data_IF_514807897157
#
_entry.id   IF_514807897157
#
_cell.length_a   1.000
_cell.length_b   1.000
_cell.length_c   1.000
_cell.angle_alpha   90.00
_cell.angle_beta   90.00
_cell.angle_gamma   90.00
#
_symmetry.space_group_name_H-M   'P 1'
#
loop_
_entity.id
_entity.type
_entity.pdbx_description
1 polymer ?
#
# COMPACT_ATOMS: atom_id res chain seq x y z
N UNK A 1 -3.25 9.05 -5.65
CA UNK A 1 -4.17 8.03 -4.65
C UNK A 1 -4.86 8.14 -4.69
N UNK A 2 -6.14 7.00 -4.75
CA UNK A 2 -7.69 7.20 -4.06
C UNK A 2 -7.95 5.99 -3.78
N UNK A 3 -8.65 5.71 -2.43
CA UNK A 3 -9.67 4.45 -2.58
C UNK A 3 -10.65 3.85 -2.94
N UNK A 4 -10.70 2.90 -4.24
CA UNK A 4 -11.87 2.88 -4.57
C UNK A 4 -12.54 1.33 -4.10
N UNK A 5 -11.74 0.48 -3.43
CA UNK A 5 -12.63 -0.51 -2.70
C UNK A 5 -12.48 -0.87 -1.26
N UNK A 6 -13.67 -0.81 -0.78
CA UNK A 6 -13.65 -1.58 0.49
C UNK A 6 -14.49 -3.24 0.95
N UNK A 7 -13.58 -3.97 1.33
CA UNK A 7 -13.95 -5.53 1.43
C UNK A 7 -14.06 -5.82 3.24
N UNK A 8 -14.72 -5.72 3.50
CA UNK A 8 -15.02 -5.81 5.27
C UNK A 8 -14.80 -7.15 5.89
N UNK A 9 -14.46 -7.84 6.80
CA UNK A 9 -14.37 -8.74 7.83
C UNK A 9 -15.39 -9.58 7.17
N UNK A 10 -16.93 -9.13 7.62
CA UNK A 10 -17.91 -10.23 7.20
C UNK A 10 -18.04 -10.42 5.69
N UNK A 11 -17.44 -9.87 4.84
CA UNK A 11 -17.40 -10.30 3.52
C UNK A 11 -18.09 -9.27 2.28
N UNK A 12 -18.86 -8.14 3.04
CA UNK A 12 -19.34 -6.94 2.28
C UNK A 12 -18.43 -6.61 1.41
N UNK A 13 -18.86 -5.76 0.49
CA UNK A 13 -17.70 -4.82 -0.51
C UNK A 13 -18.87 -3.30 -0.78
N UNK A 14 -17.31 -2.61 -0.67
CA UNK A 14 -17.88 -1.17 -1.18
C UNK A 14 -16.97 -0.63 -2.21
N UNK A 15 -17.85 0.21 -3.37
CA UNK A 15 -17.23 0.92 -4.29
C UNK A 15 -17.18 2.02 -3.72
N UNK A 16 -15.80 3.32 -4.07
CA UNK A 16 -16.01 4.46 -3.40
C UNK A 16 -15.42 5.15 -4.79
N UNK A 17 -16.40 6.18 -4.85
CA UNK A 17 -16.21 7.28 -6.10
C UNK A 17 -15.89 8.46 -5.65
N UNK A 18 -15.46 9.41 -6.62
CA UNK A 18 -14.69 10.75 -6.82
C UNK A 18 -13.25 10.15 -6.31
N UNK A 19 -12.57 10.85 -6.97
CA UNK A 19 -10.60 11.43 -6.94
C UNK A 19 -10.31 12.31 -6.21
N UNK A 20 -9.30 11.44 -6.20
CA UNK A 20 -7.78 12.49 -5.13
C UNK A 20 -8.39 12.99 -3.77
N UNK A 21 -8.12 13.87 -3.42
CA UNK A 21 -8.03 14.13 -1.65
C UNK A 21 -8.79 15.15 -0.98
N UNK A 22 -10.25 14.58 -1.74
CA UNK A 22 -11.52 15.31 -1.76
C UNK A 22 -12.77 15.17 -0.81
N UNK A 23 -13.45 15.59 -0.27
CA UNK A 23 -14.86 15.26 0.27
C UNK A 23 -16.16 14.85 -0.66
N UNK A 24 -15.55 14.92 -2.02
CA UNK A 24 -16.19 15.06 -3.21
C UNK A 24 -16.73 13.31 -3.48
N UNK A 25 -17.35 12.44 -3.68
CA UNK A 25 -17.44 11.34 -3.69
C UNK A 25 -18.46 10.68 -2.99
N UNK A 26 -18.91 9.43 -3.03
CA UNK A 26 -19.62 8.05 -1.70
C UNK A 26 -19.09 6.97 -1.80
N UNK A 27 -19.19 6.47 -0.88
CA UNK A 27 -18.99 5.14 -0.36
C UNK A 27 -20.17 3.99 -0.60
N UNK A 28 -20.28 3.62 -1.81
CA UNK A 28 -21.24 2.51 -2.39
C UNK A 28 -21.11 1.46 -1.96
N UNK A 29 -22.13 0.89 -1.35
CA UNK A 29 -22.00 -0.41 -0.99
C UNK A 29 -22.86 -1.51 -1.92
N UNK A 30 -22.37 -2.38 -2.43
CA UNK A 30 -22.44 -3.25 -3.47
C UNK A 30 -23.86 -4.31 -2.84
N UNK A 31 -24.90 -4.06 -3.31
CA UNK A 31 -26.52 -4.66 -2.83
C UNK A 31 -25.85 -6.31 -3.20
N UNK A 32 -26.17 -7.50 -2.27
CA UNK A 32 -26.17 -8.38 -2.50
C UNK A 32 -27.46 -8.74 -1.73
N UNK A 33 -28.37 -10.01 -2.20
CA UNK A 33 -29.75 -10.10 -1.97
C UNK A 33 -29.39 -11.26 -0.67
N UNK A 34 -30.09 -10.79 0.04
CA UNK A 34 -30.17 -11.29 1.80
C UNK A 34 -29.03 -10.94 2.37
N UNK A 35 -28.29 -10.40 2.28
CA UNK A 35 -27.32 -9.28 3.47
C UNK A 35 -27.81 -8.05 4.01
N UNK A 36 -27.82 -8.22 5.20
CA UNK A 36 -28.26 -6.67 6.05
C UNK A 36 -27.18 -5.87 6.05
N UNK A 37 -27.95 -4.79 5.40
CA UNK A 37 -27.05 -3.55 4.71
C UNK A 37 -26.77 -2.52 5.76
N UNK A 38 -27.49 -2.40 7.30
CA UNK A 38 -26.93 -2.57 8.44
C UNK A 38 -25.19 -2.48 8.99
N UNK A 39 -25.42 -3.92 8.73
CA UNK A 39 -24.48 -4.88 9.45
C UNK A 39 -23.24 -4.57 8.39
N UNK A 40 -23.55 -4.39 6.98
CA UNK A 40 -22.81 -3.86 6.16
C UNK A 40 -21.89 -2.24 6.45
N UNK A 41 -22.81 -1.70 7.03
CA UNK A 41 -22.75 -0.17 7.01
C UNK A 41 -21.76 0.01 8.27
N UNK A 42 -21.94 -1.10 9.54
CA UNK A 42 -21.30 -1.30 10.73
C UNK A 42 -19.71 -1.60 10.17
N UNK A 43 -19.84 -2.59 9.40
CA UNK A 43 -18.19 -2.87 8.85
C UNK A 43 -17.35 -1.83 8.21
N UNK A 44 -18.09 -1.00 7.19
CA UNK A 44 -17.09 -0.22 6.50
C UNK A 44 -17.17 0.88 7.43
N UNK A 45 -18.56 1.03 8.55
CA UNK A 45 -17.60 2.60 9.41
C UNK A 45 -16.89 2.12 10.43
N UNK A 46 -16.43 0.26 10.76
CA UNK A 46 -14.98 0.30 11.63
C UNK A 46 -13.83 0.45 10.62
N UNK A 47 -14.23 0.01 9.68
CA UNK A 47 -12.84 0.02 8.99
C UNK A 47 -12.10 1.64 8.79
N UNK A 48 -13.14 2.37 7.97
CA UNK A 48 -12.87 3.59 8.32
C UNK A 48 -12.30 4.32 9.39
N UNK A 49 -13.10 3.99 10.76
CA UNK A 49 -12.56 4.20 11.96
C UNK A 49 -10.97 3.90 12.14
N UNK A 50 -10.41 2.62 11.85
CA UNK A 50 -9.36 2.32 11.88
C UNK A 50 -9.06 3.38 10.89
N UNK A 51 -8.82 3.53 9.85
CA UNK A 51 -8.63 4.49 8.41
C UNK A 51 -7.88 5.63 9.26
N UNK A 52 -8.57 6.47 10.32
CA UNK A 52 -8.88 7.86 10.79
C UNK A 52 -8.24 7.73 11.51
N UNK A 53 -8.25 6.78 12.67
CA UNK A 53 -7.42 7.16 13.81
C UNK A 53 -5.90 6.37 13.73
N UNK A 54 -5.92 5.78 12.72
CA UNK A 54 -4.03 5.49 12.65
C UNK A 54 -3.59 5.93 11.63
N UNK A 55 -3.73 7.09 11.31
CA UNK A 55 -3.67 8.02 10.51
C UNK A 55 -2.91 9.73 11.02
N UNK A 56 -1.86 10.17 10.28
CA UNK A 56 -0.97 11.14 10.36
C UNK A 56 -1.40 12.34 9.30
N UNK A 57 -2.46 12.10 8.42
CA UNK A 57 -2.20 12.54 7.41
C UNK A 57 -3.30 14.08 7.55
N UNK A 58 -3.25 15.13 7.04
CA UNK A 58 -4.50 16.01 6.96
C UNK A 58 -4.82 16.65 5.98
N UNK A 59 -5.36 16.51 6.00
CA UNK A 59 -6.28 17.70 4.20
C UNK A 59 -6.86 19.04 4.86
N UNK A 60 -6.49 19.96 4.22
CA UNK A 60 -6.83 20.92 4.41
C UNK A 60 -7.30 21.71 2.59
N UNK A 61 -8.22 22.40 2.77
CA UNK A 61 -8.33 22.83 1.59
C UNK A 61 -8.32 22.21 0.07
N UNK A 62 -8.25 20.59 0.22
CA UNK A 62 -7.96 20.09 -0.28
C UNK A 62 -6.41 19.42 -0.75
N UNK A 63 -5.77 20.15 0.08
CA UNK A 63 -4.26 19.85 -0.01
C UNK A 63 -3.91 18.95 0.89
N UNK A 64 -3.41 17.31 0.46
CA UNK A 64 -2.64 16.77 1.58
C UNK A 64 -1.51 17.32 1.92
N UNK A 65 -1.43 16.78 3.27
CA UNK A 65 -0.09 16.93 3.95
C UNK A 65 0.31 15.69 4.72
N UNK A 66 0.97 15.15 4.70
CA UNK A 66 1.45 14.12 5.10
C UNK A 66 1.67 12.49 4.00
N UNK A 67 1.39 11.30 4.25
CA UNK A 67 1.62 10.23 3.30
C UNK A 67 0.32 9.88 2.22
N UNK A 68 0.54 10.08 0.90
CA UNK A 68 0.02 9.53 0.14
C UNK A 68 -1.81 8.57 0.37
N UNK A 69 -1.13 7.71 0.78
CA UNK A 69 -2.03 6.58 1.30
C UNK A 69 -2.63 6.76 2.70
N UNK A 70 -1.97 7.48 3.46
CA UNK A 70 -2.94 8.05 4.36
C UNK A 70 -3.68 8.84 3.89
N UNK A 71 -3.51 10.15 3.19
CA UNK A 71 -4.49 11.02 2.57
C UNK A 71 -5.93 10.29 1.95
N UNK A 72 -5.68 9.08 1.50
CA UNK A 72 -6.13 8.59 0.38
C UNK A 72 -7.33 7.31 1.26
N UNK A 73 -7.30 7.32 2.53
CA UNK A 73 -7.94 6.39 3.41
C UNK A 73 -8.86 7.77 4.40
N UNK A 74 -8.26 9.05 4.49
CA UNK A 74 -8.39 10.04 5.08
C UNK A 74 -10.05 10.33 4.38
N UNK A 75 -9.86 10.80 3.22
CA UNK A 75 -10.37 11.16 2.40
C UNK A 75 -11.90 9.86 1.47
N UNK A 76 -11.07 9.21 1.92
CA UNK A 76 -12.95 7.91 2.18
C UNK A 76 -13.51 8.02 3.28
N UNK A 77 -13.03 8.52 3.98
CA UNK A 77 -13.47 8.77 5.58
C UNK A 77 -14.43 10.03 5.41
N UNK A 78 -14.00 11.00 5.12
CA UNK A 78 -14.36 12.29 4.55
C UNK A 78 -16.06 12.07 3.72
N UNK A 79 -15.88 11.15 2.42
CA UNK A 79 -16.72 10.85 1.59
C UNK A 79 -17.88 10.09 2.48
N UNK A 80 -17.91 9.10 3.74
CA UNK A 80 -18.64 8.68 4.40
C UNK A 80 -18.88 9.34 5.55
N UNK A 81 -18.51 11.06 6.01
CA UNK A 81 -19.02 11.68 6.71
C UNK A 81 -18.42 11.07 8.24
N UNK A 82 -16.97 10.55 7.94
CA UNK A 82 -16.33 10.00 9.36
C UNK A 82 -15.01 10.74 9.93
N UNK A 83 -14.74 11.57 9.19
CA UNK A 83 -13.48 11.81 9.57
C UNK A 83 -13.02 12.64 10.78
N UNK A 84 -14.26 13.04 11.34
CA UNK A 84 -14.56 14.09 12.82
C UNK A 84 -14.05 12.64 13.82
N UNK A 85 -14.24 11.62 13.68
CA UNK A 85 -14.13 10.42 14.81
C UNK A 85 -12.64 10.80 15.37
N UNK A 86 -11.72 11.19 14.77
CA UNK A 86 -10.41 11.10 15.20
C UNK A 86 -10.31 12.21 16.98
N UNK A 87 -11.28 13.13 16.56
CA UNK A 87 -11.43 13.89 17.86
C UNK A 87 -12.13 13.19 18.93
N UNK A 88 -12.38 11.91 19.28
CA UNK A 88 -13.74 11.17 19.72
C UNK A 88 -12.18 10.22 20.91
N UNK A 89 -11.15 10.32 20.18
CA UNK A 89 -9.86 9.77 21.00
C UNK A 89 -8.71 10.35 21.43
N UNK A 90 -8.42 10.05 22.53
CA UNK A 90 -7.02 10.62 22.68
C UNK A 90 -5.89 9.68 22.51
N UNK A 91 -4.67 10.52 21.44
CA UNK A 91 -3.57 9.03 21.42
C UNK A 91 -3.16 8.79 22.59
N UNK A 92 -2.14 8.27 23.17
CA UNK A 92 -1.55 8.04 23.87
C UNK A 92 -0.13 7.24 23.42
N UNK A 93 0.16 6.41 22.57
CA UNK A 93 1.39 5.77 21.66
C UNK A 93 1.34 5.69 19.96
N UNK A 94 2.18 6.48 19.43
CA UNK A 94 2.41 5.69 17.85
C UNK A 94 3.63 4.76 18.03
N UNK A 95 3.54 3.66 17.29
CA UNK A 95 4.66 3.18 16.11
C UNK A 95 4.18 3.48 14.71
N UNK A 96 5.58 4.18 14.36
CA UNK A 96 5.04 4.90 13.10
C UNK A 96 4.92 3.56 11.53
N UNK A 97 4.81 3.67 10.34
CA UNK A 97 4.49 3.28 9.76
C UNK A 97 6.56 2.74 9.81
N UNK A 98 7.10 1.42 9.76
CA UNK A 98 7.97 1.54 8.83
C UNK A 98 8.31 0.32 7.71
N UNK A 99 9.19 0.18 6.78
CA UNK A 99 9.06 -0.88 5.71
C UNK A 99 9.68 -1.80 6.17
N UNK A 100 10.16 -2.46 7.26
CA UNK A 100 10.73 -3.09 8.13
C UNK A 100 9.28 -3.98 8.30
N UNK A 101 8.61 -3.21 9.64
CA UNK A 101 7.06 -4.33 10.28
C UNK A 101 6.34 -4.01 8.98
N UNK A 102 6.12 -3.21 7.97
CA UNK A 102 5.16 -2.94 7.38
C UNK A 102 3.21 -2.73 7.55
N UNK A 103 3.46 -2.09 8.75
CA UNK A 103 2.50 -2.04 10.00
C UNK A 103 2.76 -0.40 10.57
N UNK A 104 1.71 0.22 10.79
CA UNK A 104 1.52 1.17 11.86
C UNK A 104 0.44 0.95 13.04
N UNK A 105 0.78 1.36 14.06
CA UNK A 105 0.42 1.08 15.03
C UNK A 105 -0.40 2.38 16.09
N UNK A 106 -1.41 2.73 16.09
CA UNK A 106 -1.83 3.87 17.01
C UNK A 106 -2.58 3.48 18.55
N UNK A 107 -1.92 3.56 19.50
CA UNK A 107 -3.18 3.47 20.98
C UNK A 107 -3.83 4.53 21.43
N UNK A 108 -5.08 4.45 21.68
CA UNK A 108 -5.59 5.54 21.54
C UNK A 108 -6.99 5.22 23.10
N UNK A 109 -7.30 5.98 23.66
CA UNK A 109 -8.36 5.77 24.68
C UNK A 109 -9.31 7.51 24.13
N UNK A 110 -10.92 6.13 24.25
CA UNK A 110 -11.99 7.31 24.19
C UNK A 110 -12.05 8.20 25.25
N UNK A 111 -12.68 9.99 24.64
CA UNK A 111 -12.65 10.86 25.20
C UNK A 111 -13.81 10.72 26.98
N UNK A 112 -14.56 10.29 25.80
CA UNK A 112 -16.55 10.15 26.47
C UNK A 112 -16.27 8.72 26.64
N UNK A 113 -15.95 7.86 28.10
CA UNK A 113 -16.74 7.15 28.49
C UNK A 113 -16.92 6.88 29.48
N UNK A 114 -17.86 6.19 29.59
CA UNK A 114 -18.78 6.19 31.76
C UNK A 114 -17.48 5.12 32.06
N UNK A 115 -16.40 5.79 32.68
CA UNK A 115 -15.43 5.33 33.61
C UNK A 115 -15.31 4.10 33.09
N UNK A 116 -15.38 3.34 32.52
CA UNK A 116 -15.05 1.75 31.81
C UNK A 116 -13.50 2.40 30.48
N UNK A 117 -12.44 3.06 30.88
CA UNK A 117 -11.62 3.45 29.84
C UNK A 117 -10.82 1.61 29.62
N UNK A 118 -11.33 1.71 28.16
CA UNK A 118 -10.65 0.65 27.42
C UNK A 118 -9.40 1.12 26.58
N UNK A 119 -8.10 1.75 26.97
CA UNK A 119 -7.50 1.66 25.72
C UNK A 119 -7.51 0.84 24.65
N UNK A 120 -7.32 1.26 23.79
CA UNK A 120 -7.28 0.51 21.82
C UNK A 120 -6.52 1.09 20.94
N UNK A 121 -5.91 -0.22 20.84
CA UNK A 121 -4.92 -0.54 19.19
C UNK A 121 -5.81 0.02 18.04
N UNK A 122 -5.30 0.68 17.34
CA UNK A 122 -5.69 0.44 15.80
C UNK A 122 -4.39 0.21 14.78
N UNK A 123 -4.56 -0.21 14.28
CA UNK A 123 -3.68 -1.07 12.84
C UNK A 123 -3.94 -1.04 11.64
N UNK A 124 -2.96 -0.59 11.23
CA UNK A 124 -3.26 -0.50 9.36
C UNK A 124 -1.22 -1.47 8.84
N UNK A 125 -2.13 -1.74 8.05
CA UNK A 125 -0.46 -2.39 6.99
C UNK A 125 -0.75 -3.82 6.14
N UNK A 126 0.43 -3.98 6.03
CA UNK A 126 0.21 -5.15 4.90
C UNK A 126 -0.36 -6.87 5.52
N UNK A 127 -1.10 -6.84 4.75
CA UNK A 127 -1.67 -8.02 5.68
C UNK A 127 -1.90 -9.10 5.80
N UNK A 128 -0.65 -9.96 5.49
CA UNK A 128 0.42 -10.98 5.70
C UNK A 128 1.24 -10.67 7.45
N UNK A 129 1.25 -9.06 7.50
CA UNK A 129 1.88 -8.98 8.87
C UNK A 129 1.17 -8.89 10.03
N UNK A 130 0.07 -7.96 9.66
CA UNK A 130 -1.52 -7.47 10.32
C UNK A 130 -2.11 -8.79 10.28
N UNK A 131 -2.64 -9.74 9.49
CA UNK A 131 -3.52 -10.91 9.91
C UNK A 131 -3.15 -11.67 10.66
N UNK A 132 -1.91 -12.31 10.83
CA UNK A 132 -1.28 -13.13 12.11
C UNK A 132 -1.83 -12.54 13.57
N UNK A 133 -1.87 -11.21 13.82
CA UNK A 133 -2.58 -10.80 14.97
C UNK A 133 -3.61 -10.69 15.25
N UNK A 134 -4.57 -11.08 14.57
CA UNK A 134 -6.00 -10.95 14.70
C UNK A 134 -6.31 -12.63 14.86
N UNK A 135 -6.95 -12.06 16.38
CA UNK A 135 -7.38 -13.65 17.05
C UNK A 135 -9.33 -13.61 16.30
N UNK A 136 -9.68 -12.61 16.34
CA UNK A 136 -11.69 -12.37 15.59
C UNK A 136 -11.53 -11.34 15.01
N UNK A 137 -12.56 -11.57 14.13
CA UNK A 137 -13.58 -10.97 13.37
C UNK A 137 -14.89 -10.38 13.43
N UNK A 138 -15.11 -9.58 12.56
CA UNK A 138 -16.63 -9.66 12.60
C UNK A 138 -17.31 -10.15 11.37
N UNK A 139 -18.40 -11.18 11.49
CA UNK A 139 -18.89 -11.64 10.76
C UNK A 139 -20.08 -11.32 9.90
N UNK A 140 -20.53 -11.78 8.83
CA UNK A 140 -21.57 -10.95 8.13
C UNK A 140 -22.89 -11.05 8.89
N UNK A 141 -23.51 -11.32 10.06
CA UNK A 141 -24.02 -11.16 10.98
C UNK A 141 -23.91 -10.11 12.08
N UNK A 142 -22.46 -9.52 11.81
CA UNK A 142 -22.32 -8.42 13.05
C UNK A 142 -21.49 -9.06 14.14
N UNK A 143 -21.78 -10.37 14.40
CA UNK A 143 -21.10 -10.83 15.88
C UNK A 143 -19.40 -11.18 15.61
N UNK A 144 -18.97 -10.48 16.81
CA UNK A 144 -17.54 -11.24 16.95
C UNK A 144 -17.28 -13.14 16.44
N UNK A 145 -16.31 -13.46 15.30
CA UNK A 145 -15.87 -14.57 15.21
C UNK A 145 -14.70 -14.79 15.40
N UNK A 146 -14.10 -15.64 16.10
CA UNK A 146 -12.63 -16.39 16.11
C UNK A 146 -11.90 -16.81 14.95
N UNK A 147 -10.61 -16.15 14.53
CA UNK A 147 -10.34 -16.45 12.87
C UNK A 147 -9.80 -17.50 13.08
N UNK A 148 -9.81 -18.54 12.38
CA UNK A 148 -10.05 -20.05 12.16
C UNK A 148 -8.73 -20.02 11.03
N UNK A 149 -8.12 -21.13 10.57
CA UNK A 149 -7.13 -21.01 9.10
C UNK A 149 -7.74 -21.07 7.71
N UNK A 150 -9.05 -21.10 7.98
CA UNK A 150 -9.57 -21.68 6.84
C UNK A 150 -10.26 -19.94 6.50
N UNK A 151 -10.70 -19.19 7.16
CA UNK A 151 -11.07 -17.89 7.29
C UNK A 151 -9.74 -17.07 6.78
N UNK A 152 -8.92 -17.78 7.60
CA UNK A 152 -7.43 -16.75 7.28
C UNK A 152 -7.03 -16.82 5.86
N UNK A 153 -6.85 -17.90 5.25
CA UNK A 153 -7.14 -18.27 4.09
C UNK A 153 -8.09 -17.57 2.99
N UNK A 154 -9.20 -17.51 3.00
CA UNK A 154 -10.35 -16.50 2.53
C UNK A 154 -10.31 -15.42 2.67
N UNK A 155 -9.73 -14.23 3.73
CA UNK A 155 -9.10 -13.50 3.52
C UNK A 155 -7.87 -12.67 2.54
N UNK A 156 -7.14 -13.48 2.41
CA UNK A 156 -5.70 -13.70 2.27
C UNK A 156 -6.24 -13.55 0.74
N UNK A 157 -7.32 -14.63 0.15
CA UNK A 157 -7.70 -14.49 -1.56
C UNK A 157 -8.32 -13.52 -1.65
N UNK A 158 -9.57 -12.80 -0.84
CA UNK A 158 -10.39 -11.81 -1.05
C UNK A 158 -9.06 -10.99 -1.26
N UNK A 159 -7.69 -10.05 -0.45
CA UNK A 159 -7.13 -9.32 -0.99
C UNK A 159 -6.10 -9.23 -1.98
N UNK A 160 -6.00 -11.02 -2.46
CA UNK A 160 -5.42 -11.31 -3.68
C UNK A 160 -6.08 -10.62 -4.88
N UNK A 161 -7.50 -11.35 -4.76
CA UNK A 161 -8.36 -10.79 -5.77
C UNK A 161 -8.32 -9.04 -6.34
N UNK A 162 -8.66 -8.07 -5.21
CA UNK A 162 -8.78 -6.94 -5.02
C UNK A 162 -7.50 -6.64 -5.43
N UNK A 163 -6.34 -7.12 -5.20
CA UNK A 163 -4.62 -6.88 -5.81
C UNK A 163 -4.54 -7.16 -7.25
N UNK A 164 -5.24 -8.10 -7.72
CA UNK A 164 -5.13 -8.47 -8.86
C UNK A 164 -6.05 -7.35 -10.35
N UNK A 165 -6.78 -6.02 -9.17
CA UNK A 165 -7.19 -5.29 -10.19
C UNK A 165 -5.96 -3.74 -10.45
N UNK A 166 -4.62 -4.28 -9.60
CA UNK A 166 -3.96 -3.30 -9.88
C UNK A 166 -3.50 -2.34 -8.20
N UNK A 167 -4.29 -2.64 -6.90
CA UNK A 167 -5.26 -1.81 -6.33
C UNK A 167 -4.13 -2.53 -4.96
N UNK A 168 -3.33 -1.18 -4.29
CA UNK A 168 -2.27 -1.12 -3.36
C UNK A 168 -3.40 -1.84 -2.41
N UNK A 169 -2.94 -3.09 -1.57
CA UNK A 169 -4.02 -3.73 -0.45
C UNK A 169 -3.24 -2.85 1.08
N UNK A 170 -4.46 -2.49 1.86
CA UNK A 170 -4.29 -2.42 3.21
C UNK A 170 -5.02 -2.89 4.00
N UNK A 171 -4.82 -3.63 4.80
CA UNK A 171 -5.26 -4.19 6.05
C UNK A 171 -5.10 -3.50 7.19
N UNK A 172 -6.60 -3.78 7.78
CA UNK A 172 -7.30 -2.40 8.49
C UNK A 172 -7.95 -3.02 10.08
N UNK A 173 -7.33 -3.19 11.15
CA UNK A 173 -7.78 -3.82 12.52
C UNK A 173 -7.46 -3.01 13.70
N UNK A 174 -8.33 -3.31 15.00
CA UNK A 174 -8.77 -2.90 16.05
C UNK A 174 -8.79 -4.01 16.99
N UNK A 175 -7.82 -3.74 18.29
CA UNK A 175 -8.07 -4.55 19.13
C UNK A 175 -7.80 -3.97 20.53
N UNK A 176 -8.30 -4.85 22.37
CA UNK A 176 -7.23 -4.13 23.13
C UNK A 176 -5.65 -4.53 23.20
N UNK A 177 -4.96 -5.20 22.21
CA UNK A 177 -3.67 -5.13 22.66
C UNK A 177 -3.46 -5.68 21.21
N UNK A 178 -2.19 -5.77 20.40
CA UNK A 178 -1.44 -5.88 19.47
C UNK A 178 -1.74 -7.68 19.81
N UNK A 179 -1.98 -8.19 20.56
CA UNK A 179 -1.89 -9.81 20.59
C UNK A 179 -3.34 -10.08 20.14
N UNK A 180 -4.19 -9.53 20.53
CA UNK A 180 -5.65 -9.93 20.40
C UNK A 180 -6.53 -8.53 19.53
N UNK A 181 -5.83 -8.75 18.33
CA UNK A 181 -6.52 -7.70 17.09
C UNK A 181 -7.48 -8.51 16.59
N UNK A 182 -8.62 -7.20 16.30
CA UNK A 182 -10.08 -8.02 15.54
C UNK A 182 -9.91 -7.47 14.17
N UNK A 183 -9.93 -7.94 12.87
CA UNK A 183 -9.95 -7.84 11.44
C UNK A 183 -11.27 -7.41 10.88
N UNK A 184 -10.77 -6.39 10.34
CA UNK A 184 -11.78 -5.96 10.24
C UNK A 184 -12.43 -5.05 8.72
N UNK A 185 -11.16 -5.75 7.70
CA UNK A 185 -11.20 -5.84 6.65
C UNK A 185 -10.15 -5.34 5.84
N UNK A 186 -10.15 -5.26 4.39
CA UNK A 186 -9.20 -4.14 3.45
C UNK A 186 -9.43 -3.57 2.63
N UNK A 187 -8.63 -2.26 2.26
CA UNK A 187 -9.41 -1.31 1.08
C UNK A 187 -7.74 -1.44 0.07
N UNK A 188 -8.66 -1.27 -1.13
CA UNK A 188 -7.34 -1.21 -2.34
C UNK A 188 -7.89 0.01 -2.59
N UNK A 189 -6.34 0.80 -2.92
CA UNK A 189 -6.37 2.15 -3.07
C UNK A 189 -5.73 1.96 -4.25
N UNK A 190 -6.13 2.52 -5.39
CA UNK A 190 -5.92 3.08 -6.71
C UNK A 190 -4.55 3.84 -6.59
N UNK A 191 -3.55 3.51 -7.20
CA UNK A 191 -1.99 4.33 -7.55
C UNK A 191 -1.90 4.10 -9.26
N UNK A 192 -2.64 4.51 -10.30
CA UNK A 192 -2.37 4.37 -11.56
C UNK A 192 -1.23 4.74 -12.38
N UNK A 193 -0.85 4.06 -12.76
CA UNK A 193 0.40 4.31 -13.39
C UNK A 193 0.58 5.20 -14.48
N UNK A 194 1.42 5.92 -14.71
CA UNK A 194 1.17 7.69 -15.40
C UNK A 194 0.94 6.87 -17.37
N UNK A 195 0.37 7.69 -17.51
CA UNK A 195 -0.29 7.29 -19.23
C UNK A 195 1.22 7.32 -20.03
N UNK A 196 1.81 7.71 -20.23
CA UNK A 196 3.34 7.88 -20.57
C UNK A 196 4.21 6.52 -20.02
N UNK A 197 4.15 5.79 -19.28
CA UNK A 197 4.69 5.20 -19.05
C UNK A 197 4.77 3.95 -20.18
N UNK A 198 3.99 3.72 -20.46
CA UNK A 198 3.92 2.22 -20.97
C UNK A 198 4.31 2.69 -22.54
N UNK A 199 4.17 3.44 -22.80
CA UNK A 199 4.97 4.38 -24.58
C UNK A 199 6.47 4.22 -24.00
N UNK A 200 6.84 5.03 -23.02
CA UNK A 200 8.40 4.68 -22.73
C UNK A 200 8.77 3.40 -22.63
N UNK A 201 8.29 2.50 -21.73
CA UNK A 201 8.76 1.12 -21.27
C UNK A 201 8.90 0.83 -22.64
N UNK A 202 7.82 0.80 -23.80
CA UNK A 202 7.98 0.14 -24.77
C UNK A 202 9.21 0.42 -26.09
N UNK A 203 9.46 2.00 -25.74
CA UNK A 203 10.47 2.49 -26.33
C UNK A 203 11.92 1.92 -26.08
N UNK A 204 12.00 2.47 -24.57
CA UNK A 204 12.94 1.58 -24.14
C UNK A 204 13.57 -0.17 -24.45
N UNK A 205 12.35 -0.84 -24.13
CA UNK A 205 12.76 -1.97 -24.78
C UNK A 205 12.97 -2.31 -26.70
N UNK A 206 12.56 -1.00 -26.98
CA UNK A 206 13.00 -1.41 -28.47
C UNK A 206 14.20 -0.98 -28.85
N UNK A 207 15.00 0.35 -27.73
CA UNK A 207 15.94 0.03 -27.68
C UNK A 207 17.58 -0.59 -27.04
N UNK A 208 16.51 -2.31 -26.69
CA UNK A 208 17.09 -3.34 -25.93
C UNK A 208 17.56 -2.90 -24.67
N UNK A 209 17.34 -1.99 -24.11
CA UNK A 209 17.40 -1.66 -22.20
C UNK A 209 16.13 -2.08 -21.76
N UNK A 210 16.79 -2.85 -20.77
CA UNK A 210 15.57 -4.16 -19.49
C UNK A 210 15.31 -3.20 -18.85
N UNK A 211 14.32 -3.22 -18.60
CA UNK A 211 13.44 -2.62 -17.72
C UNK A 211 12.37 -3.59 -16.52
N UNK A 212 12.98 -3.18 -15.17
CA UNK A 212 12.72 -4.21 -14.26
C UNK A 212 11.86 -3.14 -13.16
N UNK A 213 10.77 -3.19 -12.54
CA UNK A 213 9.78 -3.46 -12.20
C UNK A 213 10.27 -3.09 -10.21
N UNK A 214 10.56 -2.24 -9.40
CA UNK A 214 11.45 -2.65 -8.14
C UNK A 214 9.67 -1.78 -6.74
N UNK A 215 8.99 -2.57 -6.49
CA UNK A 215 8.02 -1.49 -5.49
C UNK A 215 7.50 -2.50 -4.22
N UNK A 216 7.30 -1.72 -3.33
CA UNK A 216 7.01 -2.11 -1.59
C UNK A 216 5.51 -2.80 -1.61
N UNK A 217 4.75 -2.69 -3.31
CA UNK A 217 3.66 -3.47 -3.45
C UNK A 217 3.65 -4.70 -3.16
N UNK A 218 2.14 -5.29 -2.86
CA UNK A 218 2.01 -6.83 -2.97
C UNK A 218 1.98 -7.32 -4.32
N UNK A 219 2.41 -8.69 -4.08
CA UNK A 219 2.49 -9.44 -5.23
C UNK A 219 1.25 -9.32 -6.57
N UNK A 220 0.39 -9.85 -6.16
CA UNK A 220 -1.09 -9.26 -6.89
C UNK A 220 -0.86 -7.81 -7.42
N UNK A 221 -0.75 -6.84 -6.78
CA UNK A 221 -0.37 -5.42 -7.65
C UNK A 221 0.60 -5.27 -8.32
N UNK A 222 1.58 -5.53 -7.52
CA UNK A 222 2.66 -5.34 -8.36
C UNK A 222 2.52 -6.13 -9.88
N UNK A 223 2.19 -7.58 -9.78
CA UNK A 223 2.38 -8.01 -11.45
C UNK A 223 1.03 -7.18 -11.97
N UNK A 224 0.05 -6.90 -11.44
CA UNK A 224 -1.23 -6.48 -12.38
C UNK A 224 -0.40 -4.91 -13.15
N UNK A 225 0.38 -4.00 -11.91
CA UNK A 225 0.67 -2.83 -12.91
C UNK A 225 1.50 -3.00 -13.55
N UNK A 226 2.63 -4.10 -13.43
CA UNK A 226 3.69 -4.30 -14.25
C UNK A 226 2.99 -4.83 -15.92
N UNK A 227 2.36 -5.83 -15.60
CA UNK A 227 1.17 -5.83 -16.99
C UNK A 227 0.45 -4.90 -17.42
N UNK A 228 0.13 -3.93 -16.65
CA UNK A 228 -0.43 -2.62 -17.19
C UNK A 228 0.60 -1.83 -17.88
N UNK A 229 1.80 -1.72 -17.49
CA UNK A 229 2.94 -0.76 -18.23
C UNK A 229 3.54 -1.49 -19.62
N UNK A 230 2.82 -2.92 -19.74
CA UNK A 230 3.42 -3.49 -20.83
C UNK A 230 4.96 -4.57 -20.26
N UNK A 231 5.09 -4.28 -18.99
CA UNK A 231 6.50 -5.71 -19.09
C UNK A 231 6.06 -7.23 -18.83
N UNK A 232 6.98 -7.94 -19.42
CA UNK A 232 6.96 -9.54 -19.43
C UNK A 232 6.54 -9.88 -18.18
N UNK A 233 5.33 -10.47 -17.51
CA UNK A 233 5.17 -11.30 -15.93
C UNK A 233 4.57 -12.32 -16.32
N UNK A 234 4.88 -13.37 -17.66
CA UNK A 234 4.67 -14.42 -18.12
C UNK A 234 5.51 -15.32 -18.23
N UNK A 235 6.58 -14.74 -18.60
CA UNK A 235 8.28 -15.76 -19.40
C UNK A 235 8.95 -15.20 -17.93
N UNK A 236 8.62 -14.18 -17.37
CA UNK A 236 10.00 -13.49 -16.25
C UNK A 236 9.37 -14.02 -14.87
N UNK A 237 10.56 -14.51 -13.74
CA UNK A 237 10.23 -14.46 -12.66
C UNK A 237 9.83 -13.32 -11.95
N UNK A 238 9.02 -13.16 -10.49
CA UNK A 238 9.34 -12.49 -9.88
C UNK A 238 9.36 -12.54 -8.15
N UNK A 239 9.97 -11.43 -7.70
CA UNK A 239 11.00 -11.95 -6.13
C UNK A 239 10.35 -11.11 -5.05
N UNK A 240 10.21 -11.61 -3.66
CA UNK A 240 9.60 -10.75 -3.06
C UNK A 240 10.57 -10.17 -2.06
N UNK A 241 10.82 -9.51 -1.35
CA UNK A 241 12.03 -8.70 -0.68
C UNK A 241 12.48 -9.66 0.40
N UNK A 242 11.62 -10.53 1.21
CA UNK A 242 11.86 -11.61 2.20
C UNK A 242 12.47 -12.78 1.15
N UNK A 243 12.61 -12.95 0.33
CA UNK A 243 13.12 -14.21 -0.43
C UNK A 243 14.62 -13.57 -1.06
N UNK A 244 14.31 -12.25 -1.23
CA UNK A 244 15.53 -11.07 -1.81
C UNK A 244 16.46 -11.51 -0.18
N UNK A 245 15.80 -11.12 1.30
CA UNK A 245 16.79 -11.23 2.61
C UNK A 245 17.49 -12.86 2.34
N UNK A 246 17.04 -13.86 2.24
CA UNK A 246 17.31 -15.27 1.86
C UNK A 246 18.86 -15.50 1.04
N UNK A 247 18.77 -14.80 0.51
CA UNK A 247 19.44 -14.73 -0.64
C UNK A 247 21.06 -14.14 -0.44
N UNK A 248 22.09 -14.77 -0.84
CA UNK A 248 23.30 -14.26 -0.87
C UNK A 248 23.36 -13.71 -2.10
N UNK A 249 24.43 -12.58 -2.23
CA UNK A 249 24.88 -11.70 -3.81
C UNK A 249 25.11 -11.92 -5.16
N UNK A 250 25.60 -13.61 -4.41
CA UNK A 250 25.67 -14.35 -5.47
C UNK A 250 25.05 -15.21 -6.26
N UNK A 251 24.02 -15.82 -5.31
CA UNK A 251 22.38 -16.22 -5.77
C UNK A 251 21.98 -15.07 -6.68
N UNK A 252 21.98 -14.14 -6.11
CA UNK A 252 21.17 -12.41 -7.08
C UNK A 252 21.34 -12.65 -7.99
N UNK A 253 23.36 -12.42 -8.06
CA UNK A 253 23.90 -12.52 -9.34
C UNK A 253 23.28 -13.11 -10.70
N UNK A 254 23.21 -14.55 -9.70
CA UNK A 254 22.98 -15.85 -10.82
C UNK A 254 21.27 -15.59 -11.38
N UNK A 255 20.31 -15.10 -10.73
CA UNK A 255 18.69 -14.46 -11.31
C UNK A 255 18.54 -13.58 -11.49
N UNK A 256 19.57 -12.50 -11.17
CA UNK A 256 18.70 -10.87 -11.25
C UNK A 256 18.27 -10.76 -13.28
N UNK A 257 19.14 -11.34 -13.93
CA UNK A 257 18.77 -10.80 -15.57
C UNK A 257 17.02 -11.67 -15.94
N UNK A 258 16.74 -12.65 -14.86
CA UNK A 258 15.59 -13.34 -15.32
C UNK A 258 14.31 -13.12 -14.29
N UNK A 259 14.90 -11.81 -13.57
CA UNK A 259 13.85 -11.36 -12.70
C UNK A 259 12.83 -9.70 -13.23
N UNK A 260 12.11 -9.61 -13.34
CA UNK A 260 11.10 -8.28 -13.83
C UNK A 260 10.88 -7.62 -12.92
N UNK A 261 10.12 -8.09 -12.42
CA UNK A 261 8.97 -7.73 -11.02
C UNK A 261 9.92 -7.86 -9.65
N UNK A 262 10.22 -7.04 -8.75
CA UNK A 262 10.60 -7.30 -6.94
C UNK A 262 9.44 -6.62 -6.77
N UNK A 263 8.94 -7.55 -5.50
CA UNK A 263 7.79 -6.67 -4.82
C UNK A 263 8.17 -6.99 -3.27
N UNK A 264 7.71 -5.70 -2.60
CA UNK A 264 7.56 -5.71 -1.11
C UNK A 264 8.85 -5.81 -0.68
N UNK A 265 9.79 -4.87 -1.36
CA UNK A 265 10.88 -4.53 -1.08
C UNK A 265 11.13 -3.41 -0.24
N UNK A 266 12.30 -3.17 0.38
CA UNK A 266 12.93 -2.62 1.25
C UNK A 266 13.91 -1.14 0.61
N UNK A 267 14.26 -0.01 1.13
CA UNK A 267 15.27 0.51 0.77
C UNK A 267 16.45 -0.18 0.69
N UNK A 268 16.86 -1.08 1.32
CA UNK A 268 18.16 -2.49 1.42
C UNK A 268 17.88 -3.03 0.06
N UNK A 269 16.84 -3.52 -0.31
CA UNK A 269 16.85 -3.94 -1.18
C UNK A 269 17.03 -3.76 -2.68
N UNK A 270 16.54 -2.62 -3.03
CA UNK A 270 17.15 -1.50 -3.81
C UNK A 270 18.12 -1.06 -4.33
N UNK A 271 18.96 -1.18 -3.11
CA UNK A 271 20.45 -0.98 -3.37
C UNK A 271 21.15 -2.34 -3.52
N UNK A 272 20.88 -3.40 -2.74
CA UNK A 272 21.62 -4.78 -3.48
C UNK A 272 20.76 -5.10 -5.01
N UNK A 273 19.56 -4.88 -5.42
CA UNK A 273 19.28 -5.01 -6.94
C UNK A 273 20.64 -4.45 -7.69
N UNK A 274 20.65 -3.01 -7.82
CA UNK A 274 21.28 -2.00 -8.22
C UNK A 274 22.69 -2.42 -8.17
N UNK A 275 23.23 -3.20 -7.16
CA UNK A 275 24.75 -3.69 -6.92
C UNK A 275 24.69 -4.26 -7.87
N UNK A 276 23.85 -5.45 -8.05
CA UNK A 276 23.90 -6.89 -8.64
C UNK A 276 23.95 -6.91 -9.74
N UNK A 277 23.05 -5.90 -10.17
CA UNK A 277 22.99 -5.76 -11.78
C UNK A 277 24.63 -5.40 -12.28
N UNK A 278 24.92 -4.17 -11.51
CA UNK A 278 26.36 -3.22 -11.99
C UNK A 278 27.18 -4.52 -11.77
N UNK A 279 27.86 -5.33 -10.78
CA UNK A 279 28.43 -6.35 -11.04
C UNK A 279 28.90 -7.40 -12.16
N UNK A 280 27.41 -7.94 -12.80
CA UNK A 280 26.73 -8.29 -14.29
C UNK A 280 27.26 -7.69 -14.91
N UNK A 281 28.22 -6.62 -14.87
CA UNK A 281 28.89 -5.47 -15.92
C UNK A 281 27.94 -4.58 -16.74
N UNK A 282 26.26 -4.11 -16.37
CA UNK A 282 24.89 -3.58 -16.76
C UNK A 282 25.49 -2.23 -15.93
N UNK A 283 24.97 -0.92 -17.25
CA UNK A 283 24.98 0.23 -16.78
C UNK A 283 23.63 0.63 -16.28
N UNK A 284 23.03 1.00 -15.08
CA UNK A 284 22.30 0.78 -14.31
C UNK A 284 21.37 2.47 -14.04
N UNK A 285 20.27 2.47 -14.86
CA UNK A 285 19.25 3.79 -14.60
C UNK A 285 18.58 3.11 -13.46
N UNK A 286 18.53 4.26 -12.27
CA UNK A 286 17.38 4.14 -11.23
C UNK A 286 16.21 5.44 -11.18
N UNK A 287 15.07 4.87 -11.17
CA UNK A 287 13.95 6.20 -11.33
C UNK A 287 13.33 6.42 -9.73
N UNK A 288 13.38 6.82 -9.44
CA UNK A 288 12.55 7.13 -8.17
C UNK A 288 11.82 8.77 -7.67
N UNK A 289 11.37 8.44 -6.78
CA UNK A 289 9.93 9.78 -6.03
C UNK A 289 10.40 9.50 -4.19
N UNK A 290 10.42 8.53 -4.29
CA UNK A 290 10.16 8.91 -2.08
C UNK A 290 11.72 8.23 -1.56
N UNK A 291 11.91 9.29 -0.29
CA UNK A 291 12.70 9.03 0.37
C UNK A 291 13.84 8.07 0.29
N UNK A 292 12.89 6.82 -0.04
CA UNK A 292 12.93 5.26 -0.02
C UNK A 292 14.14 5.26 -0.99
N UNK A 293 14.12 5.60 -1.67
CA UNK A 293 15.14 5.27 -2.70
C UNK A 293 16.52 6.37 -3.44
N UNK A 294 16.52 7.18 -2.24
CA UNK A 294 17.60 8.08 -2.53
C UNK A 294 19.11 7.44 -2.13
N UNK A 295 19.17 6.09 -1.32
CA UNK A 295 20.41 5.55 -1.50
C UNK A 295 20.73 4.69 -2.53
N UNK A 296 19.39 3.94 -3.45
CA UNK A 296 19.62 3.25 -4.78
C UNK A 296 19.84 4.30 -5.99
N UNK A 297 19.16 5.74 -5.87
CA UNK A 297 19.58 6.74 -6.69
C UNK A 297 20.89 7.20 -6.74
N UNK A 298 21.56 7.52 -5.66
CA UNK A 298 22.79 7.66 -5.98
C UNK A 298 23.67 6.42 -5.87
N UNK A 299 23.89 5.36 -6.07
CA UNK A 299 24.43 4.28 -6.13
C UNK A 299 24.57 4.26 -7.93
N UNK A 300 23.30 3.95 -7.90
CA UNK A 300 22.94 3.74 -9.88
C UNK A 300 24.16 4.58 -10.87
N UNK A 301 24.05 4.17 -11.58
CA UNK A 301 25.22 4.91 -12.33
C UNK A 301 24.96 5.90 -13.48
N UNK A 302 22.93 6.17 -13.54
CA UNK A 302 22.25 7.30 -13.79
C UNK A 302 21.17 7.53 -12.47
N UNK A 303 21.22 8.02 -11.60
CA UNK A 303 19.91 8.41 -10.82
C UNK A 303 19.16 9.53 -11.60
N UNK A 304 17.76 9.00 -11.65
CA UNK A 304 16.36 10.03 -12.01
C UNK A 304 15.35 10.52 -11.16
N UNK A 305 15.38 11.73 -10.89
CA UNK A 305 14.03 12.09 -9.58
C UNK A 305 13.12 12.67 -10.68
N UNK A 306 12.16 12.40 -9.94
CA UNK A 306 11.04 13.24 -10.34
C UNK A 306 10.43 14.57 -9.54
N UNK A 307 10.43 15.10 -10.60
CA UNK A 307 10.70 16.64 -10.45
C UNK A 307 9.31 17.18 -9.38
N UNK A 308 7.95 17.03 -9.58
CA UNK A 308 6.69 17.44 -8.67
C UNK A 308 6.46 16.44 -7.74
N UNK A 309 6.70 15.43 -7.94
CA UNK A 309 6.25 14.41 -6.91
C UNK A 309 7.21 13.93 -6.10
N UNK A 310 8.65 13.85 -6.41
CA UNK A 310 9.93 13.70 -6.21
C UNK A 310 10.41 14.61 -4.79
N UNK A 311 10.55 13.62 -3.47
CA UNK A 311 10.78 14.22 -2.53
C UNK A 311 12.07 15.24 -2.55
N UNK A 312 12.87 16.32 -1.60
CA UNK A 312 14.19 16.69 -1.88
C UNK A 312 14.96 15.78 -1.77
N UNK A 313 15.03 14.91 -0.93
CA UNK A 313 16.02 14.01 -0.96
C UNK A 313 16.59 13.12 -1.67
N UNK A 314 15.64 12.75 -2.85
CA UNK A 314 15.67 12.18 -4.07
C UNK A 314 16.26 12.95 -5.43
N UNK A 315 15.88 13.99 -5.22
CA UNK A 315 15.87 15.27 -6.10
C UNK A 315 17.90 15.80 -5.89
N UNK A 316 18.10 15.64 -4.73
CA UNK A 316 19.73 16.11 -4.08
C UNK A 316 20.47 14.34 -4.77
N UNK A 317 19.94 13.30 -4.58
CA UNK A 317 20.62 12.26 -4.66
C UNK A 317 20.78 12.01 -6.15
N UNK A 318 19.86 12.76 -6.97
CA UNK A 318 20.14 11.83 -8.46
C UNK A 318 20.84 12.63 -9.36
N UNK A 319 21.02 12.46 -10.59
CA UNK A 319 21.98 13.11 -11.34
C UNK A 319 20.85 13.70 -12.64
N UNK A 320 19.66 13.35 -12.52
CA UNK A 320 18.73 14.04 -13.25
C UNK A 320 17.32 14.34 -12.84
N UNK A 321 17.06 15.70 -13.04
CA UNK A 321 15.47 16.01 -12.51
C UNK A 321 14.47 15.84 -13.82
N UNK A 322 13.66 15.19 -13.71
CA UNK A 322 11.96 15.76 -14.39
C UNK A 322 11.12 16.38 -14.17
N UNK A 323 11.33 17.56 -14.69
CA UNK A 323 10.44 18.67 -14.02
C UNK A 323 9.14 18.24 -14.06
N UNK A 324 8.76 17.88 -15.12
CA UNK A 324 7.82 17.69 -15.53
C UNK A 324 6.74 16.39 -14.81
N UNK A 325 7.54 15.84 -14.19
CA UNK A 325 7.39 14.21 -14.10
C UNK A 325 6.51 13.04 -14.89
N UNK A 326 7.16 13.93 -16.62
CA UNK A 326 7.06 12.52 -17.54
C UNK A 326 7.76 11.35 -17.76
N UNK A 327 7.93 10.53 -17.51
CA UNK A 327 8.75 9.32 -17.55
C UNK A 327 8.49 9.24 -18.99
N UNK A 328 8.47 10.06 -20.24
CA UNK A 328 8.95 9.38 -21.65
C UNK A 328 10.23 10.61 -22.08
N UNK A 329 10.51 11.67 -20.72
CA UNK A 329 11.28 12.60 -21.34
C UNK A 329 12.82 11.74 -21.04
N UNK A 330 12.73 10.27 -20.74
CA UNK A 330 13.78 9.61 -20.93
C UNK A 330 14.32 9.66 -21.79
N UNK A 331 13.84 9.41 -23.19
CA UNK A 331 13.59 8.89 -24.20
C UNK A 331 14.23 9.92 -25.21
#
# INVERSE_FOLDING_TARGET
>A
MTVTTLSTSGGHIAEVTGAGYSARGDVQLRAYKGRDLDVARMGVNSMLEVGVICNNAVIRDDVLYGQPTEGALLACAMKNNMHEVREQFTRINEIPFSSETKMMVVKCTPKYSDGKLKEEVFVKGAIEKVLPLCTQYIDSAGNYAPITKEKQADFLNEAYNIGRMGLRIIALCRGASLESLTYTGVCGVCDPPRESARDAIAALRRAQVQVKMVTGDARPTALAVAQMVGLDVLHSQSLSGDQLDGMSDDELDAIIDTVTVFYRVTPKHKLSIVKSLQRLGNIVGMTGDGVNDGVALKRADIGIAMGRNGTDVCKEAADMILVDDDFATIM
#
